data_IF_296077754411
#
_entry.id   IF_296077754411
#
_cell.length_a   1.000
_cell.length_b   1.000
_cell.length_c   1.000
_cell.angle_alpha   90.00
_cell.angle_beta   90.00
_cell.angle_gamma   90.00
#
_symmetry.space_group_name_H-M   'P 1'
#
loop_
_entity.id
_entity.type
_entity.pdbx_description
1 polymer ?
#
# COMPACT_ATOMS: atom_id res chain seq x y z
N UNK A 1 1.20 -15.86 31.88
CA UNK A 1 0.57 -15.16 30.86
C UNK A 1 1.45 -13.46 31.07
N UNK A 2 2.54 -13.86 32.20
CA UNK A 2 2.91 -11.94 31.85
C UNK A 2 3.83 -11.77 31.45
N UNK A 3 5.26 -13.50 31.29
CA UNK A 3 6.33 -13.25 30.88
C UNK A 3 5.96 -12.66 29.03
N UNK A 4 5.85 -13.72 28.30
CA UNK A 4 5.12 -13.25 26.94
C UNK A 4 4.82 -11.73 26.60
N UNK A 5 3.75 -11.67 27.65
CA UNK A 5 3.39 -10.14 27.08
C UNK A 5 4.76 -9.08 27.58
N UNK A 6 5.36 -8.82 28.56
CA UNK A 6 6.51 -8.31 29.14
C UNK A 6 7.37 -8.45 28.03
N UNK A 7 7.66 -9.42 27.54
CA UNK A 7 8.40 -9.57 26.57
C UNK A 7 8.20 -8.55 25.04
N UNK A 8 6.64 -8.92 24.63
CA UNK A 8 6.59 -8.08 23.77
C UNK A 8 6.12 -6.90 23.82
N UNK A 9 5.89 -6.45 25.14
CA UNK A 9 6.01 -5.14 25.69
C UNK A 9 7.32 -4.45 25.51
N UNK A 10 8.18 -4.71 25.52
CA UNK A 10 9.88 -4.50 25.34
C UNK A 10 10.23 -3.97 24.17
N UNK A 11 9.96 -5.38 23.26
CA UNK A 11 10.17 -4.96 21.90
C UNK A 11 9.58 -4.20 21.44
N UNK A 12 8.60 -4.37 21.84
CA UNK A 12 7.52 -2.77 20.91
C UNK A 12 8.16 -1.39 21.56
N UNK A 13 8.26 -1.35 22.72
CA UNK A 13 9.07 -0.29 23.48
C UNK A 13 10.45 0.36 22.60
N UNK A 14 11.27 -0.77 22.44
CA UNK A 14 12.66 -0.74 21.56
C UNK A 14 12.88 -0.55 20.25
N UNK A 15 11.83 -1.30 19.74
CA UNK A 15 11.57 -1.03 17.64
C UNK A 15 10.38 -0.16 18.13
N UNK A 16 9.79 0.69 18.61
CA UNK A 16 8.59 1.74 18.19
C UNK A 16 8.89 2.00 16.84
N UNK A 17 10.03 2.57 16.32
CA UNK A 17 10.38 3.46 15.00
C UNK A 17 10.17 2.36 13.78
N UNK A 18 10.73 0.95 14.16
CA UNK A 18 10.29 0.47 12.97
C UNK A 18 8.94 -0.47 12.86
N UNK A 19 8.43 -0.75 14.28
CA UNK A 19 7.17 -1.33 14.19
C UNK A 19 6.15 -0.82 14.00
N UNK A 20 6.28 0.72 14.89
CA UNK A 20 4.96 1.37 14.60
C UNK A 20 5.17 2.14 13.80
N UNK A 21 5.96 3.39 13.25
CA UNK A 21 5.83 4.16 12.37
C UNK A 21 6.52 4.08 11.09
N UNK A 22 7.41 2.80 10.85
CA UNK A 22 7.86 2.02 9.70
C UNK A 22 6.56 2.07 8.93
N UNK A 23 5.35 1.56 9.08
CA UNK A 23 4.09 0.96 8.02
C UNK A 23 3.96 2.45 7.70
N UNK A 24 3.41 3.14 8.43
CA UNK A 24 3.13 4.41 8.06
C UNK A 24 3.48 5.09 7.16
N UNK A 25 4.87 5.38 7.19
CA UNK A 25 5.45 5.83 6.28
C UNK A 25 6.16 5.07 5.65
N UNK A 26 5.79 3.33 4.93
CA UNK A 26 5.62 2.89 3.86
C UNK A 26 4.33 3.32 3.30
N UNK A 27 3.30 3.23 3.65
CA UNK A 27 1.62 3.45 3.03
C UNK A 27 2.44 4.82 2.67
N UNK A 28 2.44 5.93 3.04
CA UNK A 28 2.14 7.30 3.03
C UNK A 28 3.35 7.63 1.27
N UNK A 29 4.50 6.86 1.26
CA UNK A 29 5.37 6.59 0.27
C UNK A 29 4.76 5.70 -0.52
N UNK A 30 3.56 4.77 -0.30
CA UNK A 30 3.32 4.12 -1.89
C UNK A 30 1.95 4.96 -2.05
N UNK A 31 1.20 5.85 -1.27
CA UNK A 31 0.43 6.49 -1.67
C UNK A 31 0.54 7.58 -2.58
N UNK A 32 1.96 8.38 -2.05
CA UNK A 32 2.80 9.46 -3.54
C UNK A 32 3.14 8.76 -4.24
N UNK A 33 3.41 7.39 -4.35
CA UNK A 33 3.37 6.52 -5.84
C UNK A 33 2.64 6.71 -6.85
N UNK A 34 1.08 6.13 -6.42
CA UNK A 34 0.16 6.29 -7.20
C UNK A 34 -0.34 7.40 -7.27
N UNK A 35 -0.12 8.79 -6.66
CA UNK A 35 -0.61 9.81 -7.23
C UNK A 35 0.71 10.72 -8.48
N UNK A 36 1.69 9.94 -8.04
CA UNK A 36 2.36 10.26 -9.27
C UNK A 36 2.40 10.20 -10.22
N UNK A 37 1.87 8.48 -10.24
CA UNK A 37 1.35 7.79 -11.61
C UNK A 37 0.55 8.27 -12.60
N UNK A 38 -0.82 8.78 -11.22
CA UNK A 38 -2.20 9.62 -11.81
C UNK A 38 -1.74 10.55 -12.90
N UNK A 39 -0.32 11.67 -11.82
CA UNK A 39 -0.25 12.78 -12.58
C UNK A 39 0.60 12.73 -13.90
N UNK A 40 0.81 11.20 -14.18
CA UNK A 40 1.86 10.83 -15.22
C UNK A 40 3.55 11.27 -15.35
N UNK A 41 3.92 11.57 -13.93
CA UNK A 41 5.16 11.89 -13.44
C UNK A 41 6.03 10.61 -13.36
N UNK A 42 5.47 9.67 -13.08
CA UNK A 42 5.93 8.36 -13.38
C UNK A 42 5.89 7.32 -13.40
N UNK A 43 6.22 5.76 -13.95
CA UNK A 43 5.98 5.16 -15.03
C UNK A 43 6.14 3.82 -14.04
N UNK A 44 5.03 2.67 -14.41
CA UNK A 44 5.10 1.84 -13.58
C UNK A 44 5.16 0.36 -14.61
N UNK A 45 6.38 0.16 -14.87
CA UNK A 45 6.80 -1.15 -15.94
C UNK A 45 6.68 -2.89 -15.16
N UNK A 46 5.22 -3.56 -15.47
CA UNK A 46 4.94 -4.60 -15.04
C UNK A 46 5.42 -5.42 -16.18
N UNK A 47 5.94 -6.83 -16.29
CA UNK A 47 6.00 -7.75 -17.23
C UNK A 47 4.86 -7.57 -18.39
N UNK A 48 3.59 -7.66 -17.88
CA UNK A 48 2.64 -7.45 -19.03
C UNK A 48 1.55 -6.55 -19.01
N UNK A 49 2.30 -5.40 -17.95
CA UNK A 49 1.51 -4.11 -18.13
C UNK A 49 1.99 -3.07 -18.13
N UNK A 50 2.12 -1.79 -18.59
CA UNK A 50 3.07 -0.67 -18.13
C UNK A 50 1.67 0.38 -17.91
N UNK A 51 1.98 1.41 -16.39
CA UNK A 51 1.50 2.18 -16.52
C UNK A 51 2.04 3.62 -16.32
N UNK A 52 1.53 4.09 -17.76
CA UNK A 52 1.72 4.88 -18.06
C UNK A 52 0.89 6.40 -18.85
N UNK A 53 0.98 7.18 -18.38
CA UNK A 53 0.32 8.34 -19.36
C UNK A 53 0.46 8.83 -20.39
N UNK A 54 1.72 8.24 -21.12
CA UNK A 54 2.32 7.67 -22.36
C UNK A 54 1.51 7.51 -23.42
N UNK A 55 1.33 6.22 -23.01
CA UNK A 55 -0.01 5.47 -23.61
C UNK A 55 -1.16 6.06 -24.46
N UNK A 56 -2.05 7.45 -23.54
CA UNK A 56 -2.74 7.89 -24.65
C UNK A 56 -2.11 9.00 -25.69
N UNK A 57 -0.61 9.11 -25.81
CA UNK A 57 -0.39 10.36 -26.98
C UNK A 57 -0.10 8.90 -28.32
N UNK A 58 -0.99 7.27 -28.03
CA UNK A 58 -0.58 6.66 -29.25
C UNK A 58 -2.11 6.53 -29.60
N UNK A 59 -2.47 7.11 -31.10
CA UNK A 59 -4.00 7.01 -31.41
C UNK A 59 -4.13 5.47 -31.39
N UNK A 60 -3.48 4.49 -32.12
CA UNK A 60 -3.72 3.68 -31.84
C UNK A 60 -4.45 2.92 -30.32
N UNK A 61 -3.44 3.01 -29.77
CA UNK A 61 -4.22 2.54 -27.78
C UNK A 61 -5.22 3.19 -27.71
N UNK A 62 -5.25 4.49 -28.33
CA UNK A 62 -6.62 4.72 -27.90
C UNK A 62 -7.66 4.16 -28.57
N UNK A 63 -7.44 4.07 -30.31
CA UNK A 63 -8.76 2.94 -30.96
C UNK A 63 -8.94 1.70 -30.11
N UNK A 64 -7.83 1.28 -29.16
CA UNK A 64 -7.65 -0.30 -29.06
C UNK A 64 -8.71 -0.25 -27.29
N UNK A 65 -8.01 0.75 -26.65
CA UNK A 65 -9.10 0.96 -25.74
C UNK A 65 -10.66 1.42 -25.74
N UNK A 66 -11.27 2.06 -26.65
CA UNK A 66 -12.12 2.31 -27.08
C UNK A 66 -13.62 1.01 -27.62
N UNK A 67 -12.44 0.39 -28.80
CA UNK A 67 -13.06 -0.99 -28.84
C UNK A 67 -13.09 -2.12 -28.34
N UNK A 68 -12.15 -1.94 -27.09
CA UNK A 68 -11.54 -2.86 -25.94
C UNK A 68 -13.05 -3.47 -25.31
N UNK A 69 -13.07 -4.67 -25.53
CA UNK A 69 -14.63 -5.60 -24.90
C UNK A 69 -14.51 -5.62 -23.09
N UNK A 70 -15.65 -5.86 -22.87
CA UNK A 70 -15.62 -5.63 -21.53
C UNK A 70 -14.52 -6.47 -20.46
N UNK A 71 -14.44 -7.90 -21.01
CA UNK A 71 -13.37 -8.59 -19.83
C UNK A 71 -11.83 -7.97 -20.48
N UNK A 72 -11.47 -7.68 -20.95
CA UNK A 72 -10.22 -6.66 -21.35
C UNK A 72 -10.18 -5.60 -20.43
N UNK A 73 -11.23 -4.63 -20.36
CA UNK A 73 -11.64 -3.73 -19.27
C UNK A 73 -11.42 -4.07 -18.02
N UNK A 74 -12.02 -5.03 -17.63
CA UNK A 74 -12.21 -5.78 -16.38
C UNK A 74 -10.94 -6.23 -15.79
N UNK A 75 -10.35 -7.38 -16.40
CA UNK A 75 -8.78 -7.42 -16.72
C UNK A 75 -7.59 -6.63 -16.41
N UNK A 76 -7.47 -5.22 -16.79
CA UNK A 76 -7.20 -3.70 -16.73
C UNK A 76 -6.93 -3.74 -15.23
N UNK A 77 -8.34 -3.32 -14.89
CA UNK A 77 -8.76 -2.63 -13.97
C UNK A 77 -8.33 -3.91 -12.81
N UNK A 78 -8.12 -5.41 -12.68
CA UNK A 78 -7.92 -6.18 -11.58
C UNK A 78 -6.43 -6.01 -11.82
N UNK A 79 -5.69 -6.02 -12.86
CA UNK A 79 -4.08 -6.01 -12.82
C UNK A 79 -4.05 -4.75 -11.90
N UNK A 80 -4.34 -3.29 -12.26
CA UNK A 80 -4.28 -2.06 -11.74
C UNK A 80 -4.28 -2.58 -10.09
N UNK A 81 -5.95 -3.09 -9.41
CA UNK A 81 -6.00 -3.09 -8.13
C UNK A 81 -4.83 -4.19 -7.54
N UNK A 82 -4.40 -4.95 -8.00
CA UNK A 82 -2.81 -5.72 -7.89
C UNK A 82 -1.47 -5.28 -7.89
N UNK A 83 -1.56 -4.41 -8.90
CA UNK A 83 -0.50 -3.56 -8.73
C UNK A 83 0.11 -2.67 -7.89
N UNK A 84 -0.98 -1.87 -8.13
CA UNK A 84 -1.10 -0.57 -7.13
C UNK A 84 -1.71 -0.69 -5.94
N UNK A 85 -3.17 -1.21 -5.80
CA UNK A 85 -3.91 -1.12 -4.94
C UNK A 85 -3.99 -2.13 -4.23
N UNK A 86 -3.24 -3.13 -4.30
CA UNK A 86 -2.74 -4.55 -3.31
C UNK A 86 -1.16 -4.18 -2.40
N UNK A 87 -0.35 -3.65 -2.58
CA UNK A 87 0.45 -3.04 -1.68
C UNK A 87 0.39 -2.11 -0.80
N UNK A 88 -0.74 -1.22 -1.06
CA UNK A 88 -1.19 -0.25 -0.38
C UNK A 88 -2.28 -0.85 0.99
N UNK A 89 -3.30 -1.58 0.09
CA UNK A 89 -4.07 -2.30 1.94
C UNK A 89 -3.02 -3.34 2.68
N UNK A 90 -2.09 -3.92 2.20
CA UNK A 90 -1.20 -4.08 3.24
C UNK A 90 -0.15 -3.75 4.02
N UNK A 91 0.20 -2.64 3.23
CA UNK A 91 0.76 -1.59 4.11
C UNK A 91 0.03 -1.13 5.32
N UNK A 92 -1.15 -0.74 4.70
CA UNK A 92 -2.29 -0.16 5.66
C UNK A 92 -2.75 -0.57 6.56
N UNK A 93 -2.88 -1.86 6.09
CA UNK A 93 -3.25 -3.47 7.59
C UNK A 93 -2.30 -3.21 8.58
N UNK A 94 -1.10 -3.31 8.07
CA UNK A 94 0.10 -3.69 8.70
C UNK A 94 0.24 -2.13 9.78
N UNK A 95 -0.30 -1.03 9.68
CA UNK A 95 -0.28 0.48 9.82
C UNK A 95 -0.76 0.34 10.81
N UNK A 96 -2.05 -0.23 10.90
CA UNK A 96 -3.51 0.23 11.70
C UNK A 96 -3.25 -0.94 12.44
N UNK A 97 -2.66 -2.40 12.48
CA UNK A 97 -2.42 -3.56 13.54
C UNK A 97 -1.30 -3.19 14.57
N UNK A 98 0.20 -2.52 13.68
CA UNK A 98 0.98 -1.84 14.73
C UNK A 98 0.69 -0.98 15.69
N UNK A 99 -0.46 -0.05 14.85
CA UNK A 99 -0.74 1.16 16.03
C UNK A 99 -1.79 0.57 17.29
N UNK A 100 -2.87 -0.15 17.02
CA UNK A 100 -3.56 -1.09 18.01
C UNK A 100 -2.93 -1.72 18.67
N UNK A 101 -1.90 -2.35 17.98
CA UNK A 101 -0.90 -2.67 19.48
C UNK A 101 -0.35 -2.06 20.43
N UNK A 102 0.31 -0.88 20.00
CA UNK A 102 1.53 -0.32 20.30
C UNK A 102 -0.19 0.60 21.63
N UNK A 103 -1.12 1.24 21.13
CA UNK A 103 -2.24 1.49 22.18
C UNK A 103 -2.32 0.30 23.04
N UNK A 104 -2.89 -0.93 22.61
CA UNK A 104 -3.07 -1.85 23.95
C UNK A 104 -2.34 -1.70 24.84
N UNK A 105 -0.98 -1.91 24.52
CA UNK A 105 0.21 -1.63 25.44
C UNK A 105 0.23 -0.58 26.11
N UNK A 106 -0.06 0.50 25.61
CA UNK A 106 0.12 1.71 26.73
C UNK A 106 -1.21 2.40 27.60
N UNK A 107 -2.19 1.75 27.20
CA UNK A 107 -3.68 1.70 27.88
C UNK A 107 -2.80 0.83 29.44
N UNK A 108 -2.32 -0.12 29.54
CA UNK A 108 -1.66 -0.87 30.45
C UNK A 108 -0.88 -0.45 31.30
N UNK A 109 -0.20 0.47 30.67
CA UNK A 109 0.55 1.36 31.81
C UNK A 109 -0.10 2.14 32.68
N UNK A 110 -1.24 3.00 32.50
CA UNK A 110 -2.06 3.75 33.26
C UNK A 110 -2.61 2.88 34.05
N UNK A 111 -2.92 2.08 33.76
CA UNK A 111 -4.17 0.96 34.73
C UNK A 111 -2.93 0.11 35.77
N UNK A 112 -1.99 -0.27 35.58
CA UNK A 112 -1.36 -0.52 36.17
C UNK A 112 0.27 0.06 37.44
#
# INVERSE_FOLDING_TARGET
>A
MNALKAIIRRELQEHKWGFVYLPWIVAAFMSLVIVMVYLGLTEVNTENFKFSTEVFADPETVQGMNEATFEQRKAAIRAGLLVLGFPLVIALGFAILAYSLSTFFEREKIRA
#
